data_IF_022064289134
#
_entry.id   IF_022064289134
#
_cell.length_a   1.000
_cell.length_b   1.000
_cell.length_c   1.000
_cell.angle_alpha   90.00
_cell.angle_beta   90.00
_cell.angle_gamma   90.00
#
_symmetry.space_group_name_H-M   'P 1'
#
loop_
_entity.id
_entity.type
_entity.pdbx_description
1 polymer ?
#
# COMPACT_ATOMS: atom_id res chain seq x y z
N UNK A 1 -13.74 -17.71 7.36
CA UNK A 1 -12.15 -17.36 6.81
C UNK A 1 -12.13 -18.16 5.71
N UNK A 2 -11.64 -19.37 5.43
CA UNK A 2 -11.29 -20.07 3.90
C UNK A 2 -11.71 -19.26 2.86
N UNK A 3 -13.81 -19.48 3.18
CA UNK A 3 -14.30 -19.40 1.90
C UNK A 3 -14.19 -18.00 1.33
N UNK A 4 -13.84 -16.70 2.42
CA UNK A 4 -13.96 -15.50 1.74
C UNK A 4 -12.35 -14.89 1.36
N UNK A 5 -11.15 -15.87 1.60
CA UNK A 5 -10.01 -15.59 1.27
C UNK A 5 -9.85 -16.32 -0.09
N UNK A 6 -10.77 -17.23 -0.14
CA UNK A 6 -10.67 -18.27 -1.79
C UNK A 6 -11.30 -16.99 -2.87
N UNK A 7 -12.59 -16.85 -2.04
CA UNK A 7 -13.43 -15.37 -2.68
C UNK A 7 -12.20 -14.80 -3.38
N UNK A 8 -11.89 -13.64 -2.62
CA UNK A 8 -11.17 -12.90 -2.84
C UNK A 8 -9.50 -13.25 -3.88
N UNK A 9 -9.36 -14.27 -3.77
CA UNK A 9 -8.37 -14.91 -4.47
C UNK A 9 -8.58 -15.15 -5.89
N UNK A 10 -9.60 -15.35 -5.79
CA UNK A 10 -10.02 -15.95 -7.47
C UNK A 10 -10.67 -15.02 -7.74
N UNK A 11 -10.73 -13.35 -7.76
CA UNK A 11 -10.89 -12.13 -7.82
C UNK A 11 -9.65 -10.92 -8.16
N UNK A 12 -8.71 -11.35 -7.67
CA UNK A 12 -7.26 -10.57 -7.88
C UNK A 12 -7.20 -10.36 -9.29
N UNK A 13 -7.05 -11.41 -10.33
CA UNK A 13 -6.64 -11.58 -11.58
C UNK A 13 -7.30 -10.38 -12.34
N UNK A 14 -8.81 -10.19 -12.17
CA UNK A 14 -9.93 -9.08 -12.48
C UNK A 14 -9.47 -7.55 -12.59
N UNK A 15 -8.99 -7.43 -10.97
CA UNK A 15 -8.58 -6.55 -10.76
C UNK A 15 -7.54 -5.72 -11.02
N UNK A 16 -6.30 -6.72 -11.28
CA UNK A 16 -4.98 -6.32 -11.97
C UNK A 16 -5.18 -5.82 -13.29
N UNK A 17 -6.00 -6.99 -14.07
CA UNK A 17 -6.45 -6.74 -15.00
C UNK A 17 -6.87 -4.83 -15.64
N UNK A 18 -8.20 -4.90 -14.81
CA UNK A 18 -8.42 -3.60 -14.75
C UNK A 18 -7.59 -2.53 -14.55
N UNK A 19 -6.65 -2.50 -13.35
CA UNK A 19 -5.60 -1.63 -13.50
C UNK A 19 -4.95 -1.32 -14.43
N UNK A 20 -4.54 -2.48 -15.35
CA UNK A 20 -3.47 -2.67 -16.21
C UNK A 20 -4.63 -1.60 -17.61
N UNK A 21 -5.78 -2.41 -17.63
CA UNK A 21 -6.35 -1.26 -18.89
C UNK A 21 -6.24 -0.02 -18.56
N UNK A 22 -6.17 0.48 -17.44
CA UNK A 22 -6.46 1.62 -16.91
C UNK A 22 -5.44 2.48 -17.04
N UNK A 23 -4.29 1.78 -17.06
CA UNK A 23 -3.01 2.54 -17.35
C UNK A 23 -2.62 2.54 -18.88
N UNK A 24 -3.03 1.12 -19.37
CA UNK A 24 -2.64 1.82 -20.73
C UNK A 24 -3.68 3.01 -21.52
N UNK A 25 -5.11 2.62 -20.85
CA UNK A 25 -5.74 4.15 -21.25
C UNK A 25 -5.03 5.59 -21.06
N UNK A 26 -4.63 5.25 -19.63
CA UNK A 26 -3.84 6.99 -19.95
C UNK A 26 -2.77 7.10 -20.24
N UNK A 27 -1.97 6.11 -20.34
CA UNK A 27 -1.01 6.50 -21.50
C UNK A 27 -1.12 6.22 -23.05
N UNK A 28 -1.85 5.65 -23.03
CA UNK A 28 -2.43 6.35 -24.53
C UNK A 28 -3.37 7.94 -25.00
N UNK A 29 -3.70 8.08 -24.03
CA UNK A 29 -4.78 9.30 -23.73
C UNK A 29 -4.16 10.70 -23.45
N UNK A 30 -3.22 10.36 -22.36
CA UNK A 30 -2.65 11.52 -21.36
C UNK A 30 -1.29 11.68 -21.71
N UNK A 31 -0.23 10.84 -22.39
CA UNK A 31 1.21 11.04 -22.19
C UNK A 31 1.50 11.98 -22.56
N UNK A 32 1.17 12.98 -22.67
CA UNK A 32 1.30 14.44 -23.07
C UNK A 32 1.00 14.98 -21.60
N UNK A 33 0.61 14.72 -21.27
CA UNK A 33 0.19 15.34 -19.06
C UNK A 33 0.54 14.64 -17.85
N UNK A 34 0.91 13.28 -18.35
CA UNK A 34 1.49 12.79 -17.39
C UNK A 34 2.72 12.31 -17.66
N UNK A 35 3.85 11.71 -16.95
CA UNK A 35 5.00 11.67 -16.89
C UNK A 35 5.19 10.34 -16.58
N UNK A 36 5.23 9.28 -17.19
CA UNK A 36 5.77 7.77 -17.08
C UNK A 36 6.66 7.15 -16.83
N UNK A 37 8.09 7.93 -17.09
CA UNK A 37 9.64 8.06 -17.15
C UNK A 37 10.12 7.44 -16.55
N UNK A 38 9.73 7.68 -14.50
CA UNK A 38 9.75 6.65 -13.71
C UNK A 38 8.98 5.36 -13.52
N UNK A 39 8.41 4.75 -14.45
CA UNK A 39 7.45 3.99 -14.01
C UNK A 39 6.03 4.26 -13.46
N UNK A 40 5.53 3.36 -12.62
CA UNK A 40 4.26 3.70 -12.09
C UNK A 40 4.02 2.96 -10.58
N UNK A 41 3.59 4.27 -9.79
CA UNK A 41 3.68 4.14 -8.55
C UNK A 41 2.17 3.42 -8.07
N UNK A 42 1.84 2.63 -7.69
CA UNK A 42 0.54 2.13 -7.24
C UNK A 42 -0.19 1.69 -5.58
N UNK A 43 -1.01 2.16 -5.28
CA UNK A 43 -1.30 2.28 -3.65
C UNK A 43 -2.89 1.94 -4.08
N UNK A 44 -3.02 1.22 -2.93
CA UNK A 44 -4.34 1.08 -2.64
C UNK A 44 -4.91 0.10 -1.25
N UNK A 45 -6.35 1.02 -1.06
CA UNK A 45 -6.87 0.27 0.47
C UNK A 45 -7.61 -0.70 0.47
N UNK A 46 -7.39 -1.74 0.76
CA UNK A 46 -8.10 -3.21 1.03
C UNK A 46 -7.75 -4.28 0.16
N UNK A 47 -8.88 -4.67 -0.46
CA UNK A 47 -8.30 -5.47 -1.80
C UNK A 47 -7.60 -4.55 -3.08
N UNK A 48 -7.58 -3.26 -2.59
CA UNK A 48 -6.88 -2.53 -3.64
C UNK A 48 -5.34 -2.04 -3.26
N UNK A 49 -5.27 -2.38 -1.91
CA UNK A 49 -3.71 -2.67 -1.52
C UNK A 49 -3.31 -4.35 -1.44
N UNK A 50 -4.06 -5.08 -2.10
CA UNK A 50 -3.80 -6.25 -2.24
C UNK A 50 -3.38 -6.72 -3.98
N UNK A 51 -4.15 -5.85 -4.27
CA UNK A 51 -3.94 -5.32 -5.98
C UNK A 51 -2.44 -4.70 -6.23
N UNK A 52 -2.58 -3.97 -5.02
CA UNK A 52 -0.76 -2.88 -5.66
C UNK A 52 0.16 -3.87 -5.34
N UNK A 53 0.30 -4.39 -3.87
CA UNK A 53 0.88 -5.62 -3.76
C UNK A 53 1.32 -6.40 -4.94
N UNK A 54 -0.01 -7.28 -5.70
CA UNK A 54 0.59 -8.12 -6.69
C UNK A 54 0.98 -7.72 -7.45
N UNK A 55 0.67 -6.28 -8.02
CA UNK A 55 1.07 -6.08 -9.18
C UNK A 55 2.54 -5.67 -9.85
N UNK A 56 3.27 -4.90 -8.09
CA UNK A 56 4.12 -4.72 -7.49
C UNK A 56 5.48 -6.14 -7.76
N UNK A 57 4.96 -6.98 -7.48
CA UNK A 57 5.54 -8.60 -7.03
C UNK A 57 5.46 -9.36 -8.29
N UNK A 58 4.66 -8.80 -9.76
CA UNK A 58 4.42 -9.83 -10.61
C UNK A 58 5.22 -8.45 -12.23
N UNK A 59 4.97 -7.53 -11.94
CA UNK A 59 5.81 -6.92 -12.43
C UNK A 59 6.40 -5.55 -12.09
N UNK A 60 7.51 -5.78 -11.50
CA UNK A 60 8.16 -4.82 -10.76
C UNK A 60 8.83 -3.72 -11.69
N UNK A 61 8.94 -4.23 -12.98
CA UNK A 61 10.09 -3.52 -14.28
C UNK A 61 8.68 -2.15 -14.74
N UNK A 62 7.40 -2.60 -14.63
CA UNK A 62 6.07 -1.34 -14.51
C UNK A 62 5.10 -0.89 -13.34
N UNK A 63 5.38 -1.67 -12.43
CA UNK A 63 4.99 -1.08 -10.98
C UNK A 63 6.33 -0.76 -10.13
N UNK A 64 6.71 0.16 -10.79
CA UNK A 64 8.19 0.44 -9.94
C UNK A 64 8.29 0.87 -8.25
N UNK A 65 7.54 0.84 -8.24
CA UNK A 65 7.24 1.18 -6.27
C UNK A 65 5.47 1.34 -5.88
N UNK A 66 4.98 0.87 -4.42
CA UNK A 66 3.58 0.58 -4.04
C UNK A 66 3.52 0.66 -2.49
N UNK A 67 2.04 0.70 -2.94
CA UNK A 67 1.52 0.99 -0.88
C UNK A 67 0.13 0.29 -1.17
N UNK A 68 0.13 -0.74 0.09
CA UNK A 68 -0.87 -1.57 0.77
C UNK A 68 -1.63 -0.82 1.92
N UNK A 69 -2.29 0.14 1.49
CA UNK A 69 -3.42 0.07 2.74
C UNK A 69 -4.34 -0.76 3.36
N UNK A 70 -4.08 -1.49 4.95
CA UNK A 70 -4.53 -2.26 5.04
C UNK A 70 -5.20 -3.47 4.62
N UNK A 71 -4.33 -3.81 3.32
CA UNK A 71 -5.35 -5.22 2.20
C UNK A 71 -4.37 -6.18 3.06
N UNK A 72 -5.10 -7.41 3.54
CA UNK A 72 -4.27 -8.87 3.52
C UNK A 72 -4.17 -9.14 2.41
N UNK A 73 -3.13 -9.97 2.55
CA UNK A 73 -2.22 -10.69 1.16
C UNK A 73 -3.06 -12.34 1.47
N UNK A 74 -3.83 -12.52 0.40
CA UNK A 74 -4.69 -13.78 -0.50
C UNK A 74 -4.34 -14.28 -1.32
N UNK A 75 -4.30 -15.64 -1.45
CA UNK A 75 -3.70 -15.86 -2.99
C UNK A 75 -2.03 -16.21 -2.29
N UNK A 76 -1.51 -16.78 -3.87
CA UNK A 76 -0.08 -17.31 -3.42
C UNK A 76 1.07 -15.82 -4.01
N UNK A 77 1.63 -15.46 -2.80
CA UNK A 77 2.28 -14.27 -2.91
C UNK A 77 3.74 -15.06 -2.89
N UNK A 78 4.74 -16.02 -3.34
CA UNK A 78 5.70 -16.59 -3.56
C UNK A 78 6.83 -15.90 -3.93
N UNK A 79 7.00 -15.00 -4.95
CA UNK A 79 7.77 -14.18 -5.46
C UNK A 79 8.38 -13.13 -4.55
N UNK A 80 9.33 -12.87 -4.67
CA UNK A 80 10.45 -12.38 -3.98
C UNK A 80 9.79 -10.34 -4.58
N UNK A 81 9.47 -9.51 -3.63
CA UNK A 81 8.96 -8.19 -4.00
C UNK A 81 10.65 -7.87 -4.41
N UNK A 82 10.75 -7.58 -5.31
CA UNK A 82 11.95 -6.52 -6.23
C UNK A 82 11.28 -5.00 -5.94
N UNK A 83 10.35 -4.38 -5.98
CA UNK A 83 9.96 -3.09 -5.64
C UNK A 83 10.10 -2.39 -4.03
N UNK A 84 10.32 -1.33 -3.80
CA UNK A 84 10.41 -0.63 -3.01
C UNK A 84 9.14 -0.79 -2.37
N UNK A 85 8.53 -1.22 -1.25
CA UNK A 85 6.98 -1.39 -0.79
C UNK A 85 6.56 -0.94 0.70
N UNK A 86 5.65 -0.33 0.89
CA UNK A 86 5.03 -0.10 1.95
C UNK A 86 3.95 -0.61 2.14
N UNK A 87 3.65 -1.06 3.31
CA UNK A 87 2.74 -1.71 3.73
C UNK A 87 1.87 -1.23 4.94
N UNK A 88 0.83 -0.14 4.92
CA UNK A 88 -0.05 0.32 6.06
C UNK A 88 -1.02 -0.37 6.83
N UNK A 89 -1.01 -0.57 8.23
CA UNK A 89 -1.59 -0.96 9.13
C UNK A 89 -2.62 -0.38 9.86
N UNK A 90 -3.74 -0.66 10.52
CA UNK A 90 -4.45 -0.18 11.17
C UNK A 90 -3.66 -1.58 12.32
N UNK A 91 -3.71 -0.89 13.79
CA UNK A 91 -3.05 -1.84 14.84
C UNK A 91 -3.83 -2.88 14.74
N UNK A 92 -5.23 -3.75 14.63
CA UNK A 92 -5.51 -4.70 14.93
C UNK A 92 -5.32 -5.37 13.70
N UNK A 93 -5.07 -4.80 12.32
CA UNK A 93 -4.46 -5.50 11.22
C UNK A 93 -2.84 -5.79 11.28
N UNK A 94 -2.10 -5.59 12.30
CA UNK A 94 -0.48 -5.20 11.93
C UNK A 94 0.69 -6.47 11.62
N UNK A 95 -0.80 -7.84 11.82
CA UNK A 95 -0.20 -8.74 11.90
C UNK A 95 -0.46 -9.86 10.25
N UNK A 96 -1.14 -9.25 9.55
CA UNK A 96 -1.69 -9.67 8.61
C UNK A 96 -1.05 -9.88 7.51
N UNK A 97 0.07 -9.57 7.26
CA UNK A 97 1.21 -9.35 6.11
C UNK A 97 2.81 -9.40 6.71
N UNK A 98 2.99 -10.07 7.20
CA UNK A 98 4.68 -10.74 7.49
C UNK A 98 5.17 -11.19 6.84
N UNK A 99 4.52 -11.44 6.36
CA UNK A 99 4.87 -12.74 5.60
C UNK A 99 5.80 -12.18 4.41
N UNK A 100 4.98 -10.43 3.79
CA UNK A 100 5.44 -9.77 3.48
C UNK A 100 6.82 -9.26 3.41
N UNK A 101 7.52 -9.26 4.18
CA UNK A 101 8.58 -8.91 4.62
C UNK A 101 9.91 -9.25 4.37
N UNK A 102 9.47 -10.94 4.73
CA UNK A 102 10.42 -12.22 4.63
C UNK A 102 10.84 -12.33 3.13
N UNK A 103 10.60 -11.75 2.25
CA UNK A 103 10.83 -11.94 0.56
C UNK A 103 11.18 -10.92 -0.19
N UNK A 104 11.31 -9.39 0.66
CA UNK A 104 11.63 -8.03 0.01
C UNK A 104 13.15 -8.71 -0.37
N UNK A 105 13.57 -7.51 -1.89
CA UNK A 105 14.95 -7.76 -2.35
C UNK A 105 15.25 -6.55 -2.31
N UNK A 106 14.23 -5.28 -2.13
CA UNK A 106 14.23 -4.04 -1.97
C UNK A 106 13.94 -3.70 -0.40
N UNK A 107 13.96 -2.55 -0.33
CA UNK A 107 13.44 -1.51 0.89
C UNK A 107 12.25 -2.03 1.26
N UNK A 108 11.81 -2.10 2.09
CA UNK A 108 10.13 -2.26 2.81
C UNK A 108 9.82 -1.34 4.34
N UNK A 109 8.88 -0.87 4.00
CA UNK A 109 8.41 -0.14 5.23
C UNK A 109 6.97 -1.11 5.95
N UNK A 110 7.21 -0.72 7.36
CA UNK A 110 5.13 -1.60 7.84
C UNK A 110 5.23 0.27 8.78
N UNK A 111 4.00 0.45 8.31
CA UNK A 111 3.84 1.28 9.19
C UNK A 111 2.14 1.01 9.71
N UNK A 112 2.15 1.07 11.18
CA UNK A 112 1.01 0.68 11.92
C UNK A 112 0.65 2.36 12.78
N UNK A 113 -0.67 2.41 12.08
CA UNK A 113 -1.61 3.24 13.08
C UNK A 113 -2.38 2.84 14.13
N UNK A 114 -2.38 3.39 15.30
CA UNK A 114 -2.92 3.54 16.43
C UNK A 114 -4.15 3.43 16.59
N UNK A 115 -5.07 3.33 17.44
CA UNK A 115 -6.38 3.50 17.51
C UNK A 115 -6.69 4.27 16.21
N UNK A 116 -6.51 3.52 15.42
CA UNK A 116 -7.36 3.49 13.95
C UNK A 116 -7.96 1.77 13.68
N UNK A 117 -8.44 1.61 12.41
CA UNK A 117 -9.36 0.27 12.43
C UNK A 117 -9.69 0.76 10.60
N UNK A 118 -10.01 -0.63 10.16
CA UNK A 118 -9.77 -0.55 8.84
C UNK A 118 -10.93 0.66 7.90
N UNK A 119 -11.60 0.74 8.38
CA UNK A 119 -12.92 1.40 7.49
C UNK A 119 -12.33 3.30 7.79
N UNK A 120 -11.31 3.46 8.79
CA UNK A 120 -10.54 4.46 9.02
C UNK A 120 -10.01 5.10 7.80
N UNK A 121 -9.24 4.37 7.21
CA UNK A 121 -8.61 5.11 5.79
C UNK A 121 -9.46 5.44 4.69
N UNK A 122 -10.91 5.57 4.89
CA UNK A 122 -11.74 5.98 4.20
C UNK A 122 -12.18 7.38 5.07
N UNK A 123 -12.76 8.18 3.53
CA UNK A 123 -13.51 9.45 4.09
C UNK A 123 -14.75 9.09 5.18
N UNK A 124 -15.03 7.62 5.09
CA UNK A 124 -16.57 7.55 6.60
C UNK A 124 -16.28 7.59 8.22
N UNK A 125 -14.55 7.83 7.95
CA UNK A 125 -14.49 8.72 9.74
C UNK A 125 -15.03 10.01 9.73
N UNK A 126 -15.18 10.68 8.53
CA UNK A 126 -16.05 11.79 8.56
C UNK A 126 -17.60 11.79 8.33
N UNK A 127 -17.95 10.65 8.41
CA UNK A 127 -19.18 10.49 8.20
C UNK A 127 -20.12 9.55 9.07
N UNK A 128 -19.15 8.75 9.52
CA UNK A 128 -19.44 7.33 10.97
C UNK A 128 -18.57 7.87 12.27
N UNK A 129 -19.96 8.52 13.25
CA UNK A 129 -19.77 8.74 14.42
C UNK A 129 -19.05 7.46 15.52
N UNK A 130 -18.85 6.24 14.72
CA UNK A 130 -19.14 5.19 15.37
C UNK A 130 -16.86 4.63 15.71
N UNK A 131 -16.83 5.51 16.68
CA UNK A 131 -15.39 5.21 17.35
C UNK A 131 -14.60 3.12 17.10
N UNK A 132 -15.53 2.65 17.71
CA UNK A 132 -15.25 0.96 17.42
C UNK A 132 -15.31 0.95 15.73
N UNK A 133 -15.62 1.56 15.03
CA UNK A 133 -15.62 1.44 13.40
C UNK A 133 -14.82 1.41 12.30
N UNK A 134 -14.60 3.43 12.74
CA UNK A 134 -13.29 4.70 12.59
C UNK A 134 -12.34 4.14 12.87
N UNK A 135 -12.36 4.34 14.22
CA UNK A 135 -11.20 4.11 15.23
C UNK A 135 -11.51 5.90 16.15
N UNK A 136 -10.24 6.04 16.89
CA UNK A 136 -10.41 7.03 17.80
C UNK A 136 -9.27 8.40 17.25
N UNK A 137 -8.25 8.00 16.62
CA UNK A 137 -7.53 9.33 16.12
C UNK A 137 -8.69 10.25 15.61
N UNK A 138 -8.22 11.35 15.76
CA UNK A 138 -8.79 12.70 14.95
C UNK A 138 -9.13 12.36 13.57
N UNK A 139 -10.15 12.69 12.83
CA UNK A 139 -9.95 12.53 11.70
C UNK A 139 -8.88 13.36 10.72
N UNK A 140 -8.69 14.67 10.98
CA UNK A 140 -7.83 15.47 10.15
C UNK A 140 -6.89 15.11 10.49
N UNK A 141 -6.03 14.60 11.77
CA UNK A 141 -4.32 14.43 11.85
C UNK A 141 -4.52 12.79 11.29
N UNK A 142 -5.07 12.19 11.27
CA UNK A 142 -5.30 10.80 10.37
C UNK A 142 -4.90 11.12 9.10
N UNK A 143 -5.77 11.86 8.48
CA UNK A 143 -5.64 12.20 7.08
C UNK A 143 -4.34 12.80 6.62
N UNK A 144 -4.11 13.81 7.36
CA UNK A 144 -2.57 14.49 7.09
C UNK A 144 -1.54 13.41 7.04
N UNK A 145 -1.58 12.71 8.45
CA UNK A 145 -0.32 11.48 8.83
C UNK A 145 -0.46 10.58 7.52
N UNK A 146 -1.80 10.17 7.09
CA UNK A 146 -1.55 8.95 5.77
C UNK A 146 -1.17 9.74 4.14
N UNK A 147 -1.49 11.03 4.20
CA UNK A 147 -1.04 12.10 3.10
C UNK A 147 0.41 11.84 2.99
N UNK A 148 0.58 12.34 4.40
CA UNK A 148 2.09 13.03 4.65
C UNK A 148 3.63 11.57 4.17
N UNK A 149 2.99 10.32 4.52
CA UNK A 149 3.59 9.09 4.71
C UNK A 149 3.16 8.70 2.99
N UNK A 150 2.29 8.55 2.26
CA UNK A 150 1.97 8.57 1.18
C UNK A 150 3.30 9.37 -0.08
N UNK A 151 2.97 10.72 0.13
CA UNK A 151 3.98 11.84 -0.47
C UNK A 151 5.33 11.29 0.09
N UNK A 152 6.06 10.91 1.03
CA UNK A 152 7.05 10.86 1.32
C UNK A 152 7.55 9.68 0.73
N UNK A 153 7.10 8.52 0.42
CA UNK A 153 7.28 7.68 -0.05
C UNK A 153 7.22 7.48 -2.04
N UNK A 154 6.53 8.31 -2.13
CA UNK A 154 6.35 8.45 -3.84
C UNK A 154 7.42 9.24 -4.28
N UNK A 155 7.87 10.61 -3.01
CA UNK A 155 9.03 11.56 -3.84
C UNK A 155 10.12 10.84 -3.61
N UNK A 156 9.89 9.61 -2.45
CA UNK A 156 11.70 8.87 -2.52
C UNK A 156 11.72 8.23 -3.50
N UNK A 157 10.51 7.22 -3.91
CA UNK A 157 11.12 5.84 -4.64
C UNK A 157 10.11 6.13 -6.10
N UNK A 158 9.17 6.83 -6.58
CA UNK A 158 8.96 7.11 -7.39
C UNK A 158 9.02 8.06 -8.44
N UNK A 159 9.58 9.54 -7.81
CA UNK A 159 10.04 10.58 -8.14
C UNK A 159 11.41 11.09 -8.17
N UNK A 160 11.95 10.12 -7.20
CA UNK A 160 13.36 10.57 -6.96
C UNK A 160 14.21 12.01 -6.35
N UNK A 161 12.88 12.40 -5.68
CA UNK A 161 13.16 13.71 -5.31
C UNK A 161 14.32 13.42 -3.79
N UNK A 162 14.10 12.86 -3.36
CA UNK A 162 14.90 12.70 -1.90
C UNK A 162 15.31 11.11 -1.99
N UNK A 163 16.44 10.76 -1.25
CA UNK A 163 17.40 9.65 -1.14
C UNK A 163 16.50 8.75 0.19
N UNK A 164 16.09 9.18 1.01
CA UNK A 164 15.41 8.24 1.60
C UNK A 164 14.06 9.18 2.02
N UNK A 165 12.88 8.12 2.44
CA UNK A 165 11.93 8.96 3.01
C UNK A 165 11.84 10.05 4.46
N UNK A 166 11.19 10.79 4.62
CA UNK A 166 11.65 11.36 6.04
C UNK A 166 10.22 10.86 6.99
N UNK A 167 10.45 9.86 7.26
CA UNK A 167 9.62 9.08 8.05
C UNK A 167 10.10 9.11 9.76
N UNK A 168 8.54 9.76 10.27
CA UNK A 168 9.00 9.76 11.96
C UNK A 168 7.81 9.03 12.64
N UNK A 169 8.37 8.35 13.72
CA UNK A 169 7.03 7.52 14.58
C UNK A 169 6.72 7.93 15.70
N UNK A 170 5.91 8.21 15.98
CA UNK A 170 5.39 8.90 17.00
C UNK A 170 4.19 8.20 18.02
N UNK A 171 3.36 8.48 18.97
CA UNK A 171 2.44 8.17 19.86
C UNK A 171 1.48 7.02 19.31
N UNK A 172 1.28 7.47 18.26
CA UNK A 172 0.40 7.01 17.26
C UNK A 172 0.35 6.55 15.82
N UNK A 173 1.76 6.68 15.49
CA UNK A 173 2.52 6.01 14.50
C UNK A 173 3.78 5.40 14.50
N UNK A 174 3.81 3.95 14.51
CA UNK A 174 5.11 3.26 14.35
C UNK A 174 5.35 2.93 13.18
N UNK A 175 6.50 2.95 12.60
CA UNK A 175 7.01 2.79 11.39
C UNK A 175 8.55 1.76 11.47
N UNK A 176 8.41 0.84 10.51
CA UNK A 176 9.67 -0.42 10.45
C UNK A 176 9.84 -0.31 9.06
N UNK A 177 11.38 -0.06 9.24
CA UNK A 177 12.08 -0.11 8.12
C UNK A 177 12.80 -1.50 8.05
N UNK A 178 12.67 -2.41 6.76
CA UNK A 178 12.72 -3.69 6.48
C UNK A 178 14.49 -3.66 5.39
N UNK A 179 15.58 -3.79 5.77
CA UNK A 179 16.51 -3.80 4.96
C UNK A 179 16.18 -5.25 3.75
N UNK A 180 16.81 -5.51 2.63
CA UNK A 180 16.82 -6.34 1.70
C UNK A 180 16.88 -7.41 2.07
N UNK A 181 16.65 -8.45 2.18
CA UNK A 181 16.16 -10.26 2.46
C UNK A 181 17.50 -10.43 1.75
N UNK A 182 18.97 -10.78 2.64
CA UNK A 182 20.14 -11.15 1.68
C UNK A 182 19.06 -12.87 1.70
N UNK A 183 19.05 -13.47 0.76
CA UNK A 183 18.87 -14.50 0.71
C UNK A 183 20.23 -14.82 -0.66
#
# INVERSE_FOLDING_TARGET
MKKYNRFIAERLPEWKQDTKAALRYLREKYSDRIDFGNGIGVSGHSMGGLTAYSLCEDEPETFTCGINIDGGLFGDHDKPMDAPFLQMNCEPNKNTVTVAFLRNRNVAYHVILRDMQHIGFTDCKYMIPLKSMVGKLDPDMEHETVCRIHREFFDTYLKGIKKHPDFESSDVVRITEYEPSKM
#
